data_IF_502058918460
#
_entry.id   IF_502058918460
#
_cell.length_a   1.000
_cell.length_b   1.000
_cell.length_c   1.000
_cell.angle_alpha   90.00
_cell.angle_beta   90.00
_cell.angle_gamma   90.00
#
_symmetry.space_group_name_H-M   'P 1'
#
loop_
_entity.id
_entity.type
_entity.pdbx_description
1 polymer ?
#
# COMPACT_ATOMS: atom_id res chain seq x y z
N UNK A 1 16.71 10.44 14.65
CA UNK A 1 15.14 10.53 15.16
C UNK A 1 14.28 9.34 15.66
N UNK A 2 13.47 10.00 15.87
CA UNK A 2 12.48 8.55 16.69
C UNK A 2 12.23 8.18 17.83
N UNK A 3 12.16 7.03 18.33
CA UNK A 3 12.39 6.50 19.72
C UNK A 3 13.64 6.52 20.43
N UNK A 4 14.79 6.20 19.27
CA UNK A 4 16.00 5.87 19.81
C UNK A 4 16.52 7.47 19.95
N UNK A 5 16.44 8.44 19.36
CA UNK A 5 16.50 10.04 20.02
C UNK A 5 16.04 10.56 21.20
N UNK A 6 15.11 9.85 21.51
CA UNK A 6 14.26 9.86 22.50
C UNK A 6 15.40 9.10 23.95
N UNK A 7 15.85 8.49 23.84
CA UNK A 7 16.33 7.74 24.88
C UNK A 7 15.94 6.99 25.24
N UNK A 8 14.68 6.24 24.94
CA UNK A 8 14.23 5.24 24.90
C UNK A 8 14.55 3.71 24.45
N UNK A 9 14.15 2.45 24.66
CA UNK A 9 14.89 1.40 24.51
C UNK A 9 13.36 1.21 23.17
N UNK A 10 14.48 1.42 21.68
CA UNK A 10 14.13 0.89 20.62
C UNK A 10 14.50 -0.55 20.00
N UNK A 11 13.98 -1.18 19.45
CA UNK A 11 14.39 -2.11 18.36
C UNK A 11 15.00 -0.88 17.27
N UNK A 12 14.37 -0.03 16.66
CA UNK A 12 14.63 0.14 15.55
C UNK A 12 15.65 1.60 15.62
N UNK A 13 16.32 1.81 14.71
CA UNK A 13 17.46 3.37 14.47
C UNK A 13 16.71 3.75 13.19
N UNK A 14 15.99 5.01 13.57
CA UNK A 14 15.55 6.40 12.46
C UNK A 14 16.46 7.05 12.08
N UNK A 15 17.41 6.78 10.79
CA UNK A 15 17.62 8.49 10.39
C UNK A 15 17.40 8.45 9.48
N UNK A 16 17.20 10.31 9.17
CA UNK A 16 16.81 10.74 8.48
C UNK A 16 17.96 11.49 7.25
N UNK A 17 17.81 10.98 6.05
CA UNK A 17 19.11 11.72 5.11
C UNK A 17 18.00 12.69 4.28
N UNK A 18 18.63 14.04 4.38
CA UNK A 18 18.21 15.24 3.16
C UNK A 18 19.03 15.42 2.49
N UNK A 19 18.59 15.49 1.28
CA UNK A 19 19.04 14.91 -0.08
C UNK A 19 18.65 16.60 -0.56
N UNK A 20 20.19 17.18 -0.67
CA UNK A 20 19.55 18.54 -1.89
C UNK A 20 19.02 18.41 -3.48
N UNK A 21 17.85 18.69 -3.11
CA UNK A 21 17.53 18.64 -4.64
C UNK A 21 17.49 20.40 -5.69
N UNK A 22 17.90 20.87 -4.56
CA UNK A 22 18.06 22.24 -5.67
C UNK A 22 19.11 22.49 -6.02
N UNK A 23 20.37 22.40 -5.87
CA UNK A 23 21.55 21.89 -6.40
C UNK A 23 21.99 21.15 -7.47
N UNK A 24 21.41 19.94 -6.69
CA UNK A 24 21.39 18.07 -7.60
C UNK A 24 20.25 18.22 -8.71
N UNK A 25 20.35 17.95 -9.73
CA UNK A 25 18.94 17.13 -10.81
C UNK A 25 19.21 15.53 -10.19
N UNK A 26 17.82 15.07 -9.41
CA UNK A 26 18.07 13.71 -9.56
C UNK A 26 17.14 13.30 -10.38
N UNK A 27 18.18 12.77 -11.29
CA UNK A 27 17.16 11.90 -12.53
C UNK A 27 16.89 10.42 -11.92
N UNK A 28 16.06 10.00 -12.94
CA UNK A 28 15.55 8.55 -12.43
C UNK A 28 16.59 7.78 -12.05
N UNK A 29 18.14 7.51 -12.94
CA UNK A 29 19.38 6.83 -12.77
C UNK A 29 20.01 7.00 -11.71
N UNK A 30 20.11 8.08 -11.04
CA UNK A 30 20.53 8.58 -10.16
C UNK A 30 19.87 8.08 -8.58
N UNK A 31 18.72 8.17 -9.18
CA UNK A 31 17.62 8.21 -7.81
C UNK A 31 17.75 6.29 -6.97
N UNK A 32 17.61 5.58 -8.26
CA UNK A 32 17.41 4.27 -8.54
C UNK A 32 19.49 3.72 -7.99
N UNK A 33 20.52 4.15 -8.39
CA UNK A 33 21.11 3.81 -8.03
C UNK A 33 21.72 4.69 -6.25
N UNK A 34 21.13 5.59 -6.00
CA UNK A 34 20.90 5.90 -4.62
C UNK A 34 20.23 4.62 -3.41
N UNK A 35 19.04 4.80 -4.27
CA UNK A 35 18.15 3.76 -3.49
C UNK A 35 19.07 2.01 -3.16
N UNK A 36 19.99 1.42 -4.28
CA UNK A 36 20.97 0.09 -4.14
C UNK A 36 21.43 0.86 -3.41
N UNK A 37 22.38 1.80 -3.01
CA UNK A 37 23.72 1.95 -2.15
C UNK A 37 22.86 2.34 -0.67
N UNK A 38 22.12 2.42 -0.68
CA UNK A 38 21.29 2.99 0.88
C UNK A 38 20.80 1.34 1.04
N UNK A 39 19.94 0.44 0.68
CA UNK A 39 19.93 -0.74 0.55
C UNK A 39 21.40 -1.82 1.43
N UNK A 40 22.15 -1.34 0.40
CA UNK A 40 23.57 -2.14 0.76
C UNK A 40 24.13 -1.65 2.25
N UNK A 41 24.16 -0.33 2.55
CA UNK A 41 23.91 -0.03 3.69
C UNK A 41 23.38 -0.42 4.80
N UNK A 42 22.44 -0.51 4.36
CA UNK A 42 21.22 -1.10 5.56
C UNK A 42 21.89 -2.92 5.84
N UNK A 43 21.69 -3.42 4.66
CA UNK A 43 22.20 -5.01 4.94
C UNK A 43 23.72 -5.10 5.98
N UNK A 44 24.65 -4.49 5.43
CA UNK A 44 26.21 -4.49 5.76
C UNK A 44 25.92 -3.47 7.47
N UNK A 45 25.12 -2.83 7.56
CA UNK A 45 25.38 -1.95 9.03
C UNK A 45 24.49 -2.93 10.20
N UNK A 46 23.40 -2.87 9.76
CA UNK A 46 21.97 -3.60 10.74
C UNK A 46 20.56 -3.74 10.49
N UNK A 47 20.10 -4.93 10.78
CA UNK A 47 18.67 -5.04 9.90
C UNK A 47 17.69 -4.00 10.60
N UNK A 48 18.53 -3.50 11.94
CA UNK A 48 17.53 -2.19 12.51
C UNK A 48 17.37 -1.18 11.91
N UNK A 49 18.55 -0.27 11.16
CA UNK A 49 18.53 0.46 10.52
C UNK A 49 17.52 1.02 9.22
N UNK A 50 16.78 2.36 9.76
CA UNK A 50 15.70 2.40 9.64
C UNK A 50 16.38 3.68 8.54
N UNK A 51 16.72 3.84 7.44
CA UNK A 51 16.76 5.04 6.46
C UNK A 51 15.92 5.65 5.80
N UNK A 52 15.51 6.84 6.01
CA UNK A 52 14.05 7.95 5.39
C UNK A 52 14.86 8.79 4.56
N UNK A 53 14.98 8.89 3.12
CA UNK A 53 15.34 9.73 2.06
C UNK A 53 14.30 10.88 2.13
N UNK A 54 14.11 12.42 2.51
CA UNK A 54 13.44 13.37 1.94
C UNK A 54 14.14 14.39 1.04
N UNK A 55 14.07 15.12 0.16
CA UNK A 55 14.47 16.08 -0.68
C UNK A 55 14.48 16.92 0.23
N UNK A 56 15.48 17.88 -0.05
CA UNK A 56 15.82 19.22 1.00
C UNK A 56 14.49 20.24 0.79
N UNK A 57 13.92 20.45 -0.59
CA UNK A 57 12.66 21.21 -0.67
C UNK A 57 11.37 20.72 -0.33
N UNK A 58 11.20 19.52 0.38
CA UNK A 58 10.06 18.61 0.55
C UNK A 58 10.19 18.82 2.08
N UNK A 59 11.56 18.97 3.13
CA UNK A 59 11.98 18.74 4.34
C UNK A 59 11.13 20.30 4.63
N UNK A 60 11.63 20.90 3.52
CA UNK A 60 11.83 22.69 3.76
C UNK A 60 10.00 22.61 3.87
N UNK A 61 9.12 22.47 3.31
CA UNK A 61 7.77 22.42 3.04
C UNK A 61 7.11 22.00 4.17
N UNK A 62 7.60 21.16 4.64
CA UNK A 62 7.09 20.56 6.03
C UNK A 62 7.03 21.10 6.99
N UNK A 63 8.35 21.84 7.32
CA UNK A 63 8.95 22.26 8.30
C UNK A 63 7.74 24.06 8.17
N UNK A 64 7.95 24.44 6.83
CA UNK A 64 7.27 25.48 6.89
C UNK A 64 6.08 25.40 7.61
N UNK A 65 5.11 24.78 6.34
CA UNK A 65 3.39 24.40 7.35
C UNK A 65 3.36 24.03 8.53
N UNK A 66 4.23 23.49 9.25
CA UNK A 66 4.05 22.94 10.52
C UNK A 66 3.81 21.48 10.40
N UNK A 67 4.13 20.78 9.41
CA UNK A 67 3.28 19.46 9.33
C UNK A 67 4.12 18.45 10.41
N UNK A 68 3.34 17.69 11.10
CA UNK A 68 4.16 16.85 11.77
C UNK A 68 4.61 15.61 11.84
N UNK A 69 5.28 15.47 10.71
CA UNK A 69 6.74 15.07 10.13
C UNK A 69 7.76 15.64 10.64
N UNK A 70 7.79 17.13 9.79
CA UNK A 70 8.69 17.51 10.40
C UNK A 70 9.02 18.62 11.57
N UNK A 71 7.81 18.86 12.15
CA UNK A 71 7.84 19.17 13.60
C UNK A 71 8.79 18.23 14.51
N UNK A 72 7.69 16.91 14.54
CA UNK A 72 8.85 15.75 15.30
C UNK A 72 10.17 15.24 14.81
N UNK A 73 10.49 15.43 13.37
CA UNK A 73 11.51 15.62 13.31
C UNK A 73 12.44 16.58 13.84
N UNK A 74 12.46 17.82 13.95
CA UNK A 74 12.76 18.92 14.34
C UNK A 74 12.95 18.95 16.45
N UNK A 75 11.93 18.31 16.89
CA UNK A 75 11.83 18.45 17.60
C UNK A 75 12.59 17.22 18.93
N UNK A 76 12.41 16.31 18.45
CA UNK A 76 13.42 14.93 18.74
C UNK A 76 14.14 14.69 17.97
N UNK A 77 14.80 15.18 16.68
CA UNK A 77 15.94 15.08 15.89
C UNK A 77 17.22 15.52 16.64
N UNK A 78 18.34 14.56 16.35
CA UNK A 78 19.69 14.96 16.74
C UNK A 78 20.46 15.11 15.18
N UNK A 79 21.21 16.23 14.77
CA UNK A 79 21.64 15.93 13.89
C UNK A 79 22.84 15.64 13.88
N UNK A 80 23.52 14.20 12.84
CA UNK A 80 24.78 13.65 12.88
C UNK A 80 25.82 14.68 11.84
N UNK A 81 24.89 15.04 10.82
CA UNK A 81 25.80 15.98 9.96
C UNK A 81 24.70 17.15 9.56
N UNK A 82 25.37 18.61 9.95
CA UNK A 82 24.28 19.32 9.40
C UNK A 82 25.19 20.67 8.82
N UNK A 83 24.66 21.32 7.88
CA UNK A 83 24.82 22.09 7.01
C UNK A 83 24.73 23.46 7.29
N UNK A 84 24.08 24.10 8.64
CA UNK A 84 23.81 24.51 9.22
C UNK A 84 22.18 24.82 8.76
N UNK A 85 21.62 24.27 8.76
CA UNK A 85 19.79 24.45 8.25
C UNK A 85 19.02 23.70 9.55
N UNK A 86 19.31 22.38 10.26
CA UNK A 86 18.93 22.01 11.13
C UNK A 86 18.38 22.63 12.36
N UNK A 87 19.64 22.90 13.41
CA UNK A 87 19.77 23.75 14.28
C UNK A 87 19.07 25.16 14.45
N UNK A 88 18.99 25.86 13.73
CA UNK A 88 18.37 27.18 13.27
C UNK A 88 16.90 26.93 13.53
N UNK A 89 16.52 25.73 12.08
CA UNK A 89 14.92 25.61 12.63
C UNK A 89 14.40 24.68 13.57
N UNK A 90 15.58 24.03 14.31
CA UNK A 90 15.13 23.27 15.87
C UNK A 90 15.03 24.39 16.55
N UNK A 91 15.71 26.08 16.95
CA UNK A 91 15.24 26.85 17.40
C UNK A 91 14.39 27.73 17.24
N UNK A 92 14.10 27.74 15.82
CA UNK A 92 12.57 28.40 15.38
C UNK A 92 11.31 27.71 15.99
N UNK A 93 11.36 26.39 15.80
CA UNK A 93 10.32 25.59 16.41
C UNK A 93 10.57 25.33 17.63
N UNK A 94 11.36 25.80 18.76
CA UNK A 94 11.24 25.77 20.43
C UNK A 94 10.69 27.13 20.77
N UNK A 95 11.37 28.11 20.14
CA UNK A 95 10.89 29.91 20.27
C UNK A 95 8.93 30.02 19.55
N UNK A 96 8.36 29.22 19.40
CA UNK A 96 7.03 28.89 18.84
C UNK A 96 7.00 29.77 17.36
N UNK A 97 8.05 29.59 16.58
CA UNK A 97 8.08 30.24 15.43
C UNK A 97 7.75 29.48 13.95
N UNK A 98 7.63 27.91 14.21
CA UNK A 98 7.00 27.27 13.45
C UNK A 98 5.97 26.44 14.20
N UNK A 99 4.92 26.54 13.52
CA UNK A 99 3.33 26.26 14.04
C UNK A 99 2.74 25.22 12.92
N UNK A 100 1.76 24.76 13.63
CA UNK A 100 0.53 23.99 12.14
C UNK A 100 0.11 25.02 11.64
N UNK A 101 0.02 25.54 10.30
CA UNK A 101 -0.50 26.13 9.36
C UNK A 101 -2.43 25.98 9.12
N UNK A 102 -3.37 26.21 9.03
CA UNK A 102 -4.69 26.05 9.18
C UNK A 102 -4.77 25.16 7.87
N UNK A 103 -3.69 25.26 6.99
CA UNK A 103 -3.98 24.37 5.77
C UNK A 103 -3.23 23.22 5.75
N UNK A 104 -2.30 22.89 6.51
CA UNK A 104 -1.58 21.94 7.15
C UNK A 104 -2.87 20.84 8.17
N UNK A 105 -3.15 21.89 8.72
CA UNK A 105 -4.38 21.20 10.23
C UNK A 105 -5.60 20.85 9.02
N UNK A 106 -6.14 21.16 7.70
CA UNK A 106 -6.84 20.96 7.59
C UNK A 106 -6.88 19.66 5.90
N UNK A 107 -5.65 19.88 5.90
CA UNK A 107 -4.80 18.15 4.78
C UNK A 107 -5.04 17.08 5.67
N UNK A 108 -4.74 17.71 6.94
CA UNK A 108 -4.88 16.36 7.75
C UNK A 108 -6.36 16.00 7.83
N UNK A 109 -6.90 16.54 8.20
CA UNK A 109 -8.59 16.78 8.61
C UNK A 109 -9.06 16.16 7.52
N UNK A 110 -8.33 15.97 5.91
CA UNK A 110 -9.37 15.59 4.88
C UNK A 110 -8.55 14.39 4.55
N UNK A 111 -7.46 13.82 5.23
CA UNK A 111 -6.74 12.39 5.43
C UNK A 111 -7.87 11.41 5.90
N UNK A 112 -8.11 12.07 7.16
CA UNK A 112 -9.20 10.71 7.40
C UNK A 112 -10.29 10.31 6.79
N UNK A 113 -10.96 10.88 6.33
CA UNK A 113 -12.36 10.26 5.32
C UNK A 113 -11.88 9.36 4.19
N UNK A 114 -10.99 9.96 3.81
CA UNK A 114 -10.44 9.82 2.28
C UNK A 114 -9.83 8.25 3.11
N UNK A 115 -9.09 8.09 3.68
CA UNK A 115 -8.50 6.78 4.27
C UNK A 115 -9.69 6.12 4.69
N UNK A 116 -10.98 6.39 5.09
CA UNK A 116 -11.76 5.17 5.80
C UNK A 116 -12.27 4.90 4.44
N UNK A 117 -12.81 5.77 3.47
CA UNK A 117 -13.20 5.36 2.20
C UNK A 117 -12.21 4.32 1.04
N UNK A 118 -11.08 4.68 1.03
CA UNK A 118 -10.03 3.86 0.65
C UNK A 118 -9.87 2.63 1.27
N UNK A 119 -10.58 2.64 2.59
CA UNK A 119 -10.41 0.93 3.20
C UNK A 119 -11.28 0.40 2.54
N UNK A 120 -12.31 0.59 2.65
CA UNK A 120 -13.78 -0.02 2.08
C UNK A 120 -13.79 -0.67 0.60
N UNK A 121 -12.68 0.12 -0.13
CA UNK A 121 -12.53 0.26 -1.72
C UNK A 121 -11.59 -0.47 -1.90
N UNK A 122 -10.29 -0.92 -0.99
CA UNK A 122 -9.90 -2.06 -1.11
C UNK A 122 -9.96 -3.46 -0.78
N UNK A 123 -11.11 -3.33 0.20
CA UNK A 123 -12.23 -4.69 0.37
C UNK A 123 -12.51 -4.91 -1.03
N UNK A 124 -13.29 -3.98 -1.43
CA UNK A 124 -14.31 -3.84 -2.96
C UNK A 124 -13.39 -5.03 -4.16
N UNK A 125 -11.70 -4.29 -3.99
CA UNK A 125 -10.76 -4.79 -5.09
C UNK A 125 -9.74 -6.09 -4.82
N UNK A 126 -10.31 -6.66 -3.53
CA UNK A 126 -10.00 -7.59 -2.88
C UNK A 126 -10.68 -8.75 -3.87
N UNK A 127 -11.85 -8.54 -3.20
CA UNK A 127 -12.82 -9.45 -4.11
C UNK A 127 -12.82 -9.45 -5.73
N UNK A 128 -12.39 -8.06 -6.16
CA UNK A 128 -11.96 -8.26 -7.74
C UNK A 128 -10.78 -9.81 -8.13
N UNK A 129 -9.44 -9.65 -7.06
CA UNK A 129 -8.84 -10.34 -7.20
C UNK A 129 -9.20 -11.98 -7.18
N UNK A 130 -9.74 -12.04 -6.12
CA UNK A 130 -10.48 -13.46 -5.71
C UNK A 130 -11.24 -14.10 -6.97
N UNK A 131 -12.33 -13.14 -7.70
CA UNK A 131 -12.79 -13.82 -9.05
C UNK A 131 -11.82 -14.27 -10.09
N UNK A 132 -10.70 -13.29 -10.03
CA UNK A 132 -9.71 -13.36 -11.13
C UNK A 132 -9.03 -14.70 -11.02
N UNK A 133 -8.90 -14.75 -9.20
CA UNK A 133 -8.39 -16.08 -8.84
C UNK A 133 -9.33 -17.66 -9.42
N UNK A 134 -10.13 -17.45 -9.26
CA UNK A 134 -11.40 -18.05 -9.26
C UNK A 134 -11.65 -18.32 -11.26
N UNK A 135 -11.87 -17.33 -11.98
CA UNK A 135 -12.02 -17.54 -13.28
C UNK A 135 -10.56 -17.99 -13.99
N UNK A 136 -9.25 -18.00 -13.46
CA UNK A 136 -7.92 -18.27 -14.20
C UNK A 136 -8.10 -19.58 -13.95
N UNK A 137 -8.51 -20.17 -12.34
CA UNK A 137 -8.35 -21.65 -12.20
C UNK A 137 -9.26 -22.73 -12.90
N UNK A 138 -10.37 -21.42 -12.85
CA UNK A 138 -11.30 -22.20 -14.37
C UNK A 138 -10.37 -22.40 -15.83
N UNK A 139 -10.54 -21.12 -16.08
CA UNK A 139 -9.65 -21.25 -17.22
C UNK A 139 -8.77 -22.51 -17.49
N UNK A 140 -7.90 -22.40 -17.04
CA UNK A 140 -6.78 -23.27 -16.90
C UNK A 140 -7.13 -25.26 -16.34
N UNK A 141 -8.17 -25.24 -15.56
CA UNK A 141 -9.04 -26.93 -15.11
C UNK A 141 -9.56 -26.95 -16.97
N UNK A 142 -10.18 -26.26 -17.59
CA UNK A 142 -10.86 -26.20 -19.32
C UNK A 142 -9.53 -26.52 -20.51
N UNK A 143 -9.00 -25.91 -20.26
CA UNK A 143 -7.60 -25.73 -20.73
C UNK A 143 -7.10 -27.04 -20.30
N UNK A 144 -6.45 -28.12 -19.46
CA UNK A 144 -6.16 -29.09 -19.38
C UNK A 144 -6.92 -30.37 -20.17
N UNK A 145 -8.17 -30.31 -20.48
CA UNK A 145 -8.58 -31.25 -21.34
C UNK A 145 -9.28 -30.66 -23.05
N UNK A 146 -8.45 -29.41 -23.47
CA UNK A 146 -8.79 -29.43 -24.79
C UNK A 146 -9.32 -28.23 -25.01
N UNK A 147 -10.52 -27.42 -24.05
CA UNK A 147 -11.60 -27.06 -24.05
C UNK A 147 -10.76 -25.78 -24.51
N UNK A 148 -11.30 -25.14 -25.30
CA UNK A 148 -11.47 -23.17 -25.63
C UNK A 148 -11.64 -22.38 -24.39
N UNK A 149 -11.08 -21.49 -23.46
CA UNK A 149 -11.66 -20.99 -22.55
C UNK A 149 -12.87 -20.01 -23.31
N UNK A 150 -13.92 -19.96 -22.21
CA UNK A 150 -14.35 -19.50 -22.77
C UNK A 150 -15.12 -17.57 -22.35
N UNK A 151 -15.50 -16.84 -22.92
CA UNK A 151 -15.58 -15.44 -22.07
C UNK A 151 -16.45 -16.16 -20.61
N UNK A 152 -15.95 -15.07 -19.64
CA UNK A 152 -15.86 -15.43 -17.59
C UNK A 152 -17.50 -15.92 -18.04
N UNK A 153 -18.44 -14.86 -18.71
CA UNK A 153 -20.17 -15.30 -18.53
C UNK A 153 -20.74 -16.80 -18.55
N UNK A 154 -19.64 -17.65 -19.64
CA UNK A 154 -20.42 -18.79 -19.78
C UNK A 154 -19.14 -20.27 -18.88
N UNK A 155 -18.32 -19.33 -17.88
CA UNK A 155 -17.49 -20.28 -17.51
C UNK A 155 -18.17 -21.68 -16.71
N UNK A 156 -19.31 -21.11 -15.99
CA UNK A 156 -20.28 -22.21 -14.94
C UNK A 156 -20.64 -23.17 -16.02
N UNK A 157 -21.30 -22.40 -17.24
CA UNK A 157 -21.88 -23.63 -18.14
C UNK A 157 -21.29 -24.37 -18.47
N UNK A 158 -19.95 -24.14 -18.98
CA UNK A 158 -18.93 -24.78 -19.48
C UNK A 158 -18.05 -25.90 -18.21
N UNK A 159 -17.84 -25.76 -17.47
CA UNK A 159 -17.63 -26.64 -16.55
C UNK A 159 -18.74 -27.51 -15.97
N UNK A 160 -19.75 -27.57 -15.72
CA UNK A 160 -20.56 -28.22 -15.63
C UNK A 160 -21.09 -29.06 -16.72
N UNK A 161 -20.67 -28.50 -18.07
CA UNK A 161 -21.29 -29.52 -19.24
C UNK A 161 -19.85 -30.24 -19.43
N UNK A 162 -18.37 -30.21 -19.03
CA UNK A 162 -17.26 -30.90 -19.61
C UNK A 162 -16.80 -31.22 -18.93
N UNK A 163 -16.42 -30.82 -16.96
CA UNK A 163 -16.29 -31.36 -15.87
C UNK A 163 -16.91 -32.39 -14.95
N UNK A 164 -18.08 -31.79 -14.80
CA UNK A 164 -18.87 -32.41 -13.58
C UNK A 164 -19.46 -33.75 -14.39
N UNK A 165 -19.91 -34.01 -15.82
CA UNK A 165 -20.13 -35.52 -16.18
C UNK A 165 -19.03 -36.59 -15.65
N UNK A 166 -17.82 -36.14 -16.16
CA UNK A 166 -16.56 -36.53 -16.21
C UNK A 166 -15.77 -36.68 -14.60
N UNK A 167 -16.73 -36.21 -13.64
CA UNK A 167 -16.34 -36.48 -11.71
C UNK A 167 -14.99 -35.71 -11.86
N UNK A 168 -14.52 -35.03 -12.59
CA UNK A 168 -13.43 -34.34 -12.49
C UNK A 168 -13.57 -33.16 -11.38
N UNK A 169 -14.22 -32.68 -11.25
CA UNK A 169 -14.78 -31.30 -9.95
C UNK A 169 -16.57 -31.96 -10.03
N UNK A 170 -17.10 -31.44 -8.43
CA UNK A 170 -18.48 -31.36 -8.48
C UNK A 170 -19.17 -30.36 -9.03
N UNK A 171 -20.53 -30.41 -8.59
CA UNK A 171 -21.30 -29.16 -9.12
C UNK A 171 -21.26 -27.97 -8.61
N UNK A 172 -20.70 -28.15 -6.84
CA UNK A 172 -20.01 -26.98 -6.18
C UNK A 172 -19.39 -25.92 -7.16
N UNK A 173 -18.38 -26.22 -8.23
CA UNK A 173 -17.58 -25.25 -8.61
C UNK A 173 -18.34 -24.46 -9.67
N UNK A 174 -19.05 -25.10 -10.64
CA UNK A 174 -20.13 -24.30 -11.24
C UNK A 174 -20.52 -22.67 -10.80
N UNK A 175 -21.34 -23.73 -9.33
CA UNK A 175 -21.65 -22.45 -8.97
C UNK A 175 -21.31 -21.63 -7.63
N UNK A 176 -20.08 -22.07 -7.37
CA UNK A 176 -18.67 -20.70 -7.15
C UNK A 176 -18.43 -19.57 -8.32
N UNK A 177 -18.52 -20.86 -9.27
CA UNK A 177 -17.93 -19.66 -10.37
C UNK A 177 -18.57 -18.79 -10.87
N UNK A 178 -20.18 -19.23 -10.87
CA UNK A 178 -20.87 -17.94 -11.21
C UNK A 178 -21.19 -16.89 -10.01
N UNK A 179 -21.22 -17.28 -8.70
CA UNK A 179 -21.16 -16.76 -7.96
C UNK A 179 -20.16 -15.69 -7.64
N UNK A 180 -18.93 -15.70 -7.85
CA UNK A 180 -17.91 -14.63 -8.59
C UNK A 180 -18.03 -13.97 -9.59
N UNK A 181 -18.71 -14.77 -10.99
CA UNK A 181 -19.12 -13.96 -11.88
C UNK A 181 -20.37 -12.54 -11.77
N UNK A 182 -21.04 -13.12 -10.81
CA UNK A 182 -22.42 -11.99 -10.55
C UNK A 182 -21.81 -11.10 -9.80
N UNK A 183 -21.32 -11.93 -8.35
CA UNK A 183 -20.79 -10.11 -7.90
C UNK A 183 -20.06 -9.44 -8.11
N UNK A 184 -19.00 -10.41 -9.34
CA UNK A 184 -18.03 -8.75 -9.68
C UNK A 184 -18.71 -7.63 -11.26
N UNK A 185 -20.55 -8.57 -11.82
CA UNK A 185 -20.99 -7.63 -12.36
C UNK A 185 -21.64 -6.54 -11.64
N UNK A 186 -22.24 -7.00 -9.95
CA UNK A 186 -22.75 -5.90 -9.07
C UNK A 186 -21.79 -5.36 -8.67
N UNK A 187 -20.27 -4.97 -8.65
CA UNK A 187 -19.62 -4.40 -8.33
C UNK A 187 -19.06 -3.34 -9.74
N UNK A 188 -19.17 -3.93 -10.56
CA UNK A 188 -18.48 -3.25 -12.06
C UNK A 188 -19.66 -2.19 -12.16
N UNK A 189 -21.09 -2.64 -11.91
CA UNK A 189 -22.58 -1.92 -12.23
C UNK A 189 -22.74 -1.02 -11.32
N UNK A 190 -21.86 -0.99 -9.97
CA UNK A 190 -21.94 -0.39 -8.73
C UNK A 190 -23.23 -0.36 -8.12
N UNK A 191 -23.89 -1.77 -8.12
CA UNK A 191 -24.61 -2.29 -7.24
C UNK A 191 -24.40 -2.35 -6.10
N UNK A 192 -23.43 -2.70 -6.12
CA UNK A 192 -22.72 -3.07 -5.00
C UNK A 192 -21.30 -2.28 -4.40
N UNK A 193 -21.78 -1.16 -3.69
CA UNK A 193 -20.28 -0.47 -3.37
C UNK A 193 -20.08 -0.91 -1.94
N UNK A 194 -20.09 -1.19 -0.95
CA UNK A 194 -19.43 -1.99 0.29
C UNK A 194 -19.71 -3.80 0.25
N UNK A 195 -18.36 -3.81 0.50
CA UNK A 195 -18.69 -4.99 1.69
C UNK A 195 -18.50 -5.19 2.48
N UNK A 196 -18.14 -5.98 3.56
CA UNK A 196 -18.14 -6.27 4.99
C UNK A 196 -16.72 -7.06 5.24
N UNK A 197 -15.69 -7.07 6.01
CA UNK A 197 -15.06 -8.26 6.26
C UNK A 197 -15.58 -9.33 6.39
N UNK A 198 -16.73 -9.84 6.76
CA UNK A 198 -17.20 -11.31 6.89
C UNK A 198 -17.93 -11.89 5.72
N UNK A 199 -18.17 -10.86 5.19
CA UNK A 199 -18.71 -11.28 3.81
C UNK A 199 -16.93 -11.45 2.88
N UNK A 200 -16.53 -10.89 2.62
CA UNK A 200 -15.05 -11.21 2.03
C UNK A 200 -14.82 -12.72 2.18
N UNK A 201 -14.76 -12.97 3.86
CA UNK A 201 -14.13 -14.05 4.24
C UNK A 201 -15.18 -15.36 3.90
N UNK A 202 -15.98 -14.95 3.64
CA UNK A 202 -16.81 -16.17 3.27
C UNK A 202 -16.54 -16.24 1.74
N UNK A 203 -16.13 -15.39 0.79
CA UNK A 203 -15.97 -15.15 -0.33
C UNK A 203 -14.35 -15.71 -0.23
N UNK A 204 -13.13 -15.39 0.28
CA UNK A 204 -12.05 -15.44 0.14
C UNK A 204 -12.22 -17.73 0.66
N UNK A 205 -13.07 -17.72 1.60
CA UNK A 205 -12.88 -19.25 1.82
C UNK A 205 -13.38 -20.38 0.48
N UNK A 206 -14.27 -19.44 -0.01
CA UNK A 206 -14.76 -20.25 -1.70
C UNK A 206 -13.63 -19.97 -2.43
N UNK A 207 -13.11 -19.15 -2.63
CA UNK A 207 -11.70 -18.97 -3.69
C UNK A 207 -11.09 -19.93 -3.18
N UNK A 208 -10.59 -20.04 -2.23
CA UNK A 208 -9.35 -21.25 -1.60
C UNK A 208 -10.05 -22.71 -2.06
N UNK A 209 -11.13 -22.68 -1.67
CA UNK A 209 -11.65 -23.90 -2.09
C UNK A 209 -11.84 -24.21 -3.53
N UNK A 210 -12.20 -23.21 -4.33
CA UNK A 210 -11.89 -23.78 -5.80
C UNK A 210 -10.40 -23.37 -6.75
N UNK A 211 -9.52 -22.61 -6.07
CA UNK A 211 -7.98 -23.16 -6.29
C UNK A 211 -7.82 -24.09 -6.16
#
# INVERSE_FOLDING_TARGET
FGSSARQKSSNDIDVLVVVDDVTLVMGAEVAETYRIIIEKIIASISKRLHITTLKLTSFWEYVRAGDPIGINILRDGIALMDTGLFDPLKLLLMEGRIRPTSESVWTYFMKAPNSLHNSQWHILKAVGDLYWAVTDSAHSALMSIGEVPPSPQHIPDLLNEKLVPKKLITVEFPRIAKEFYDIMKKIDHREVQTISGAEYDKYYKKAVKFV
#
